data_IF_380196872753
#
_entry.id   IF_380196872753
#
_cell.length_a   1.000
_cell.length_b   1.000
_cell.length_c   1.000
_cell.angle_alpha   90.00
_cell.angle_beta   90.00
_cell.angle_gamma   90.00
#
_symmetry.space_group_name_H-M   'P 1'
#
loop_
_entity.id
_entity.type
_entity.pdbx_description
1 polymer ?
#
# COMPACT_ATOMS: atom_id res chain seq x y z
N UNK A 1 6.81 -7.67 12.12
CA UNK A 1 6.54 -6.55 11.55
C UNK A 1 6.32 -5.45 12.47
N UNK A 2 6.23 -3.91 11.62
CA UNK A 2 5.85 -2.69 12.86
C UNK A 2 4.78 -3.38 13.64
N UNK A 3 3.39 -3.67 12.94
CA UNK A 3 2.22 -3.65 13.02
C UNK A 3 2.05 -4.80 14.71
N UNK A 4 3.05 -5.76 14.63
CA UNK A 4 2.86 -6.41 15.90
C UNK A 4 3.69 -6.60 17.05
N UNK A 5 4.87 -5.63 16.34
CA UNK A 5 5.89 -4.91 17.25
C UNK A 5 5.05 -3.95 18.42
N UNK A 6 3.96 -3.04 17.71
CA UNK A 6 3.57 -2.39 18.23
C UNK A 6 2.19 -2.64 19.42
N UNK A 7 2.55 -3.69 19.44
CA UNK A 7 0.80 -4.69 20.08
C UNK A 7 -0.21 -4.97 19.23
N UNK A 8 -0.36 -4.66 17.90
CA UNK A 8 -1.30 -5.40 16.96
C UNK A 8 -1.25 -6.59 16.16
N UNK A 9 -1.98 -6.55 15.39
CA UNK A 9 -2.31 -8.53 14.55
C UNK A 9 -1.60 -8.05 13.52
N UNK A 10 -1.37 -9.17 13.15
CA UNK A 10 -1.20 -9.31 11.13
C UNK A 10 -2.03 -10.54 10.94
N UNK A 11 -2.59 -10.63 10.14
CA UNK A 11 -3.90 -11.64 9.97
C UNK A 11 -4.17 -11.80 8.71
N UNK A 12 -4.63 -12.84 7.85
CA UNK A 12 -4.77 -13.09 6.58
C UNK A 12 -6.47 -12.71 6.35
N UNK A 13 -6.17 -11.64 5.46
CA UNK A 13 -7.82 -10.85 4.45
C UNK A 13 -8.43 -11.87 4.48
N UNK A 14 -10.17 -11.00 4.83
CA UNK A 14 -11.02 -12.15 4.38
C UNK A 14 -10.91 -11.74 2.53
N UNK A 15 -10.58 -10.60 2.26
CA UNK A 15 -10.08 -10.49 0.72
C UNK A 15 -8.79 -9.98 0.30
N UNK A 16 -7.91 -10.35 0.02
CA UNK A 16 -6.69 -10.17 -0.90
C UNK A 16 -6.99 -9.09 -1.76
N UNK A 17 -6.06 -7.84 -1.55
CA UNK A 17 -6.21 -7.11 -2.19
C UNK A 17 -4.70 -6.91 -3.31
N UNK A 18 -5.24 -7.30 -4.45
CA UNK A 18 -4.14 -7.16 -5.68
C UNK A 18 -5.18 -6.58 -6.89
N UNK A 19 -3.68 -5.99 -7.48
CA UNK A 19 -4.39 -5.04 -8.76
C UNK A 19 -3.76 -3.47 -8.42
N UNK A 20 -3.97 -2.99 -9.62
CA UNK A 20 -4.06 -1.40 -9.10
C UNK A 20 -5.12 -0.49 -8.68
N UNK A 21 -5.27 -0.29 -7.10
CA UNK A 21 -7.00 -0.05 -6.33
C UNK A 21 -6.60 0.94 -6.18
N UNK A 22 -7.69 1.74 -5.34
CA UNK A 22 -7.88 2.74 -4.96
C UNK A 22 -7.62 3.16 -3.31
N UNK A 23 -6.29 4.20 -2.94
CA UNK A 23 -5.91 4.13 -1.31
C UNK A 23 -6.80 5.73 -1.32
N UNK A 24 -7.57 5.71 -0.05
CA UNK A 24 -8.05 6.75 0.63
C UNK A 24 -7.68 7.63 1.64
N UNK A 25 -7.23 8.96 1.62
CA UNK A 25 -6.47 9.08 2.44
C UNK A 25 -7.18 10.17 3.29
N UNK A 26 -7.17 9.54 4.61
CA UNK A 26 -8.16 10.48 5.97
C UNK A 26 -7.36 11.80 6.15
N UNK A 27 -8.27 12.84 6.73
CA UNK A 27 -7.94 14.11 7.55
C UNK A 27 -6.68 13.84 8.39
N UNK A 28 -6.21 13.20 8.57
CA UNK A 28 -5.16 12.81 9.82
C UNK A 28 -3.73 13.88 8.63
N UNK A 29 -3.69 13.27 7.79
CA UNK A 29 -2.31 13.10 6.58
C UNK A 29 -2.32 14.66 6.51
N UNK A 30 -3.10 15.56 6.60
CA UNK A 30 -3.09 17.26 6.36
C UNK A 30 -2.14 17.48 7.67
N UNK A 31 -1.98 16.88 8.90
CA UNK A 31 -1.01 17.05 9.51
C UNK A 31 0.30 16.60 9.93
N UNK A 32 0.08 15.68 8.88
CA UNK A 32 1.54 14.40 8.56
C UNK A 32 2.60 14.98 7.85
N UNK A 33 4.05 15.32 8.26
CA UNK A 33 4.86 15.54 7.45
C UNK A 33 5.44 14.61 6.10
N UNK A 34 5.11 13.61 5.96
CA UNK A 34 5.37 12.58 4.53
C UNK A 34 3.94 12.90 3.88
N UNK A 35 3.22 13.02 4.50
CA UNK A 35 1.78 12.89 3.76
C UNK A 35 0.81 14.03 2.90
N UNK A 36 1.11 15.34 3.80
CA UNK A 36 0.10 16.48 4.05
C UNK A 36 0.34 16.83 2.55
N UNK A 37 1.11 16.40 1.62
CA UNK A 37 0.72 17.03 -0.13
C UNK A 37 0.34 16.06 -1.09
N UNK A 38 -0.22 15.20 -0.17
CA UNK A 38 -0.54 13.78 -0.86
C UNK A 38 -2.06 14.35 -1.52
N UNK A 39 -3.00 14.21 -2.91
CA UNK A 39 -4.24 13.90 -3.01
C UNK A 39 -5.08 13.11 -2.00
N UNK A 40 -6.20 13.57 -1.39
CA UNK A 40 -7.38 12.66 -0.77
C UNK A 40 -7.60 11.03 -1.34
N UNK A 41 -7.22 10.81 -2.80
CA UNK A 41 -7.15 9.62 -3.42
C UNK A 41 -6.14 9.42 -4.30
N UNK A 42 -5.35 8.40 -4.08
CA UNK A 42 -4.75 8.32 -5.13
C UNK A 42 -5.00 6.54 -6.06
N UNK A 43 -4.36 6.34 -6.99
CA UNK A 43 -4.03 4.95 -7.53
C UNK A 43 -3.15 4.09 -6.99
N UNK A 44 -2.79 2.89 -6.70
CA UNK A 44 -1.91 2.02 -5.69
C UNK A 44 -1.60 0.50 -6.07
N UNK A 45 -0.14 0.16 -6.77
CA UNK A 45 -0.04 -1.18 -6.87
C UNK A 45 -0.47 -1.76 -5.37
N UNK A 46 -0.83 -2.84 -5.38
CA UNK A 46 -1.33 -3.70 -4.38
C UNK A 46 -0.94 -5.36 -4.61
N UNK A 47 -0.51 -5.75 -3.71
CA UNK A 47 -0.49 -7.61 -3.83
C UNK A 47 -0.03 -8.05 -2.65
N UNK A 48 -1.18 -8.03 -1.65
CA UNK A 48 -1.23 -8.75 -0.42
C UNK A 48 -2.38 -9.85 0.21
N UNK A 49 -2.18 -10.50 1.04
CA UNK A 49 -3.22 -11.71 1.23
C UNK A 49 -3.53 -11.43 2.76
N UNK A 50 -2.49 -10.18 3.37
CA UNK A 50 -1.89 -10.27 4.67
C UNK A 50 -2.54 -8.39 5.31
N UNK A 51 -3.43 -8.44 6.44
CA UNK A 51 -3.58 -6.94 6.66
C UNK A 51 -3.11 -6.92 8.53
N UNK A 52 -2.68 -5.61 8.86
CA UNK A 52 -2.80 -5.32 10.09
C UNK A 52 -3.92 -5.21 10.83
N UNK A 53 -4.37 -5.72 11.76
CA UNK A 53 -5.60 -5.34 12.91
C UNK A 53 -5.37 -5.09 14.47
N UNK A 54 -6.19 -4.70 15.10
CA UNK A 54 -5.98 -4.35 16.55
C UNK A 54 -4.92 -2.86 16.65
N UNK A 55 -5.32 -1.55 15.76
CA UNK A 55 -4.60 -0.80 15.98
C UNK A 55 -5.13 0.59 16.84
N UNK A 56 -6.40 0.43 16.72
CA UNK A 56 -7.51 1.17 17.52
C UNK A 56 -7.12 1.67 19.09
N UNK A 57 -6.75 1.04 20.13
CA UNK A 57 -6.64 1.21 20.93
C UNK A 57 -5.26 1.37 21.22
N UNK A 58 -4.31 1.35 20.45
CA UNK A 58 -3.04 2.13 20.61
C UNK A 58 -2.75 3.57 20.35
N UNK A 59 -2.62 3.87 21.66
CA UNK A 59 -2.63 5.80 21.61
C UNK A 59 -1.88 6.51 20.78
N UNK A 60 -0.58 5.59 20.47
CA UNK A 60 0.80 6.82 19.61
C UNK A 60 0.60 6.09 18.30
N UNK A 61 -0.34 5.34 17.92
CA UNK A 61 -1.05 5.25 16.43
C UNK A 61 -2.17 6.13 15.62
N UNK A 62 -1.64 6.91 14.63
CA UNK A 62 -2.64 7.80 13.93
C UNK A 62 -3.05 6.54 12.19
N UNK A 63 -3.89 6.52 12.29
CA UNK A 63 -4.31 6.33 10.86
C UNK A 63 -4.06 7.28 9.89
N UNK A 64 -3.60 7.11 8.83
CA UNK A 64 -3.71 8.28 7.84
C UNK A 64 -4.23 7.62 6.51
N UNK A 65 -3.94 6.44 6.02
CA UNK A 65 -4.78 6.40 4.56
C UNK A 65 -5.13 4.36 5.10
N UNK A 66 -6.85 4.50 3.92
CA UNK A 66 -7.30 2.52 4.45
C UNK A 66 -7.40 2.75 2.88
N UNK A 67 -7.92 1.62 2.13
CA UNK A 67 -8.86 1.36 1.62
C UNK A 67 -10.16 0.71 1.71
N UNK A 68 -10.80 -0.34 0.50
CA UNK A 68 -12.36 -1.08 0.76
C UNK A 68 -12.03 -1.73 2.13
N UNK A 69 -10.95 -2.67 1.62
CA UNK A 69 -10.66 -3.79 2.19
C UNK A 69 -9.82 -3.75 3.61
N UNK A 70 -9.01 -3.12 3.31
CA UNK A 70 -7.75 -3.02 4.39
C UNK A 70 -7.67 -1.77 5.01
N UNK A 71 -8.25 -1.22 6.51
CA UNK A 71 -8.43 -0.36 7.10
C UNK A 71 -6.79 0.41 7.47
N UNK A 72 -5.63 -0.14 7.49
CA UNK A 72 -4.56 0.18 8.28
C UNK A 72 -3.79 0.30 7.02
N UNK A 73 -4.22 1.14 5.51
CA UNK A 73 -3.11 0.72 4.23
C UNK A 73 -1.48 1.74 4.94
N UNK A 74 -1.59 2.99 5.31
CA UNK A 74 -0.56 3.91 5.95
C UNK A 74 -1.24 3.74 7.49
N UNK A 75 -0.56 3.61 8.67
CA UNK A 75 -0.27 4.24 9.93
C UNK A 75 1.02 4.71 10.48
N UNK A 76 0.85 5.33 11.08
CA UNK A 76 2.25 6.38 11.92
C UNK A 76 2.13 6.09 13.08
N UNK A 77 3.30 5.37 13.53
CA UNK A 77 3.34 4.84 15.54
C UNK A 77 4.82 6.31 16.00
N UNK A 78 4.25 6.58 16.71
CA UNK A 78 4.88 7.82 17.48
C UNK A 78 4.89 9.25 16.36
N UNK A 79 6.22 9.54 16.43
CA UNK A 79 7.11 10.54 15.63
C UNK A 79 7.66 9.89 13.54
N UNK A 80 7.75 8.83 14.12
CA UNK A 80 9.05 8.77 13.35
C UNK A 80 9.20 7.11 12.68
N UNK A 81 8.03 6.21 12.78
CA UNK A 81 7.54 5.12 12.54
C UNK A 81 6.39 4.86 11.82
N UNK A 82 6.37 4.55 10.21
CA UNK A 82 5.41 4.34 9.36
C UNK A 82 5.37 2.47 8.82
N UNK A 83 3.84 2.27 8.82
CA UNK A 83 3.40 1.11 8.50
C UNK A 83 2.83 1.57 7.02
N UNK A 84 3.47 1.14 5.62
CA UNK A 84 3.02 1.25 4.40
C UNK A 84 2.48 0.00 3.68
N UNK A 85 1.31 -0.39 3.29
CA UNK A 85 0.67 -1.66 2.51
C UNK A 85 1.06 -1.62 1.37
N UNK A 86 0.89 -0.92 0.92
CA UNK A 86 0.84 -0.41 -0.98
C UNK A 86 2.52 -0.35 -1.86
N UNK A 87 2.39 -0.01 -2.54
CA UNK A 87 3.30 0.18 -3.29
C UNK A 87 3.14 1.26 -4.61
N UNK A 88 4.31 2.10 -4.39
CA UNK A 88 4.10 3.46 -5.28
C UNK A 88 5.54 3.18 -6.03
N UNK A 89 6.70 2.70 -5.42
CA UNK A 89 7.45 2.73 -5.55
C UNK A 89 7.97 1.42 -6.93
N UNK A 90 7.32 1.36 -7.45
CA UNK A 90 7.21 0.35 -8.69
C UNK A 90 8.41 0.37 -9.72
N UNK A 91 8.34 -0.43 -10.49
CA UNK A 91 9.09 -0.15 -11.99
C UNK A 91 8.41 -0.88 -12.99
N UNK A 92 8.39 0.03 -14.47
CA UNK A 92 7.32 -1.14 -15.42
C UNK A 92 7.76 -2.84 -15.39
N UNK A 93 8.66 -2.83 -14.68
CA UNK A 93 8.73 -4.89 -14.95
C UNK A 93 8.46 -5.10 -13.74
N UNK A 94 8.03 -4.63 -12.64
CA UNK A 94 8.00 -5.22 -11.61
C UNK A 94 6.89 -5.81 -11.42
N UNK A 95 5.46 -6.33 -11.95
CA UNK A 95 4.75 -7.19 -11.92
C UNK A 95 5.18 -7.94 -12.97
N UNK A 96 5.88 -7.90 -13.80
CA UNK A 96 6.63 -9.04 -14.73
C UNK A 96 7.42 -10.00 -13.95
N UNK A 97 8.33 -9.00 -13.27
CA UNK A 97 9.42 -9.90 -12.14
C UNK A 97 8.69 -11.12 -11.63
N UNK A 98 7.69 -10.17 -10.55
CA UNK A 98 7.09 -11.10 -9.49
C UNK A 98 5.89 -11.87 -9.94
N UNK A 99 5.40 -11.99 -11.61
CA UNK A 99 4.56 -13.24 -11.92
C UNK A 99 5.65 -14.03 -12.70
N UNK A 100 6.79 -13.85 -12.86
CA UNK A 100 7.89 -15.44 -12.88
C UNK A 100 8.02 -16.44 -11.98
N UNK A 101 7.44 -15.47 -10.80
CA UNK A 101 7.75 -16.76 -9.92
C UNK A 101 6.11 -17.56 -9.76
N UNK A 102 6.16 -18.80 -9.79
CA UNK A 102 5.09 -19.48 -10.69
C UNK A 102 4.29 -19.63 -9.13
N UNK A 103 4.25 -19.57 -8.09
CA UNK A 103 3.42 -19.45 -6.72
C UNK A 103 2.80 -17.83 -6.38
N UNK A 104 3.54 -17.09 -7.66
CA UNK A 104 2.46 -15.98 -7.00
C UNK A 104 1.27 -16.03 -7.96
N UNK A 105 1.84 -16.51 -9.84
CA UNK A 105 1.53 -16.40 -10.73
C UNK A 105 -0.19 -16.94 -10.61
N UNK A 106 0.33 -18.14 -10.08
CA UNK A 106 -0.93 -19.45 -9.48
C UNK A 106 -1.86 -18.88 -8.70
N UNK A 107 -1.62 -18.07 -7.57
CA UNK A 107 -2.29 -17.34 -6.74
C UNK A 107 -2.92 -16.34 -7.51
N UNK A 108 -2.18 -15.56 -7.74
CA UNK A 108 -3.13 -14.25 -8.70
C UNK A 108 -4.51 -14.87 -10.00
N UNK A 109 -3.84 -15.81 -10.49
CA UNK A 109 -5.13 -16.27 -11.50
C UNK A 109 -5.86 -17.05 -10.57
N UNK A 110 -5.85 -17.89 -9.70
CA UNK A 110 -6.72 -18.44 -8.69
C UNK A 110 -7.87 -17.31 -8.21
N UNK A 111 -7.41 -16.44 -8.11
CA UNK A 111 -8.28 -15.50 -7.80
C UNK A 111 -8.98 -14.44 -8.13
N UNK A 112 -8.33 -14.02 -9.61
CA UNK A 112 -8.95 -13.07 -10.64
C UNK A 112 -8.82 -13.60 -11.93
N UNK A 113 -8.89 -14.52 -11.99
CA UNK A 113 -9.26 -15.96 -13.39
C UNK A 113 -7.75 -15.60 -14.32
N UNK A 114 -7.66 -16.13 -15.06
CA UNK A 114 -6.91 -16.96 -16.41
C UNK A 114 -6.32 -15.26 -16.89
N UNK A 115 -5.01 -15.25 -17.01
CA UNK A 115 -4.81 -14.09 -17.60
C UNK A 115 -4.76 -13.03 -16.82
N UNK A 116 -5.01 -12.96 -15.53
CA UNK A 116 -4.87 -11.72 -14.52
C UNK A 116 -3.67 -11.35 -14.77
N UNK A 117 -2.64 -11.55 -14.92
CA UNK A 117 -1.16 -10.84 -14.87
C UNK A 117 -1.16 -10.16 -15.79
N UNK A 118 -1.56 -10.55 -17.04
CA UNK A 118 -1.23 -9.73 -18.29
C UNK A 118 -2.02 -8.23 -17.74
N UNK A 119 -3.36 -8.51 -17.68
CA UNK A 119 -4.01 -7.36 -17.11
C UNK A 119 -3.52 -6.28 -16.30
N UNK A 120 -2.79 -7.32 -15.14
CA UNK A 120 -2.33 -6.33 -13.70
C UNK A 120 -1.15 -5.64 -14.71
N UNK A 121 -0.76 -6.44 -15.16
CA UNK A 121 0.73 -5.41 -15.60
C UNK A 121 0.23 -4.67 -16.58
N UNK A 122 -0.48 -4.13 -17.40
CA UNK A 122 -1.15 -3.07 -18.21
C UNK A 122 -1.85 -2.11 -17.41
N UNK A 123 -2.41 -2.77 -16.46
CA UNK A 123 -2.49 -1.45 -15.34
C UNK A 123 -1.94 -0.60 -15.02
N UNK A 124 -0.93 -1.83 -14.07
CA UNK A 124 0.19 -1.22 -13.41
C UNK A 124 0.99 0.02 -14.65
N UNK A 125 1.43 -0.24 -16.01
CA UNK A 125 1.98 0.21 -16.71
C UNK A 125 1.24 1.93 -17.22
N UNK A 126 -0.20 1.84 -17.44
CA UNK A 126 -0.94 2.51 -17.42
C UNK A 126 -1.13 3.97 -16.06
N UNK A 127 -1.05 3.46 -14.67
CA UNK A 127 -0.15 4.50 -13.71
C UNK A 127 0.69 4.62 -13.53
N UNK A 128 1.49 4.28 -14.05
CA UNK A 128 3.06 4.18 -13.77
C UNK A 128 3.80 5.57 -13.59
N UNK A 129 3.25 6.56 -14.19
CA UNK A 129 3.35 8.06 -14.32
C UNK A 129 3.31 8.40 -12.89
N UNK A 130 2.11 8.32 -12.59
CA UNK A 130 0.90 9.06 -11.29
C UNK A 130 2.06 8.19 -10.11
N UNK A 131 2.25 6.78 -10.16
CA UNK A 131 2.59 6.27 -8.75
C UNK A 131 3.94 6.65 -8.72
N UNK A 132 5.04 6.70 -9.55
CA UNK A 132 6.59 7.58 -9.60
C UNK A 132 6.54 8.80 -9.51
N UNK A 133 5.17 9.76 -9.59
CA UNK A 133 5.33 11.27 -9.20
C UNK A 133 5.01 11.26 -7.27
N UNK A 134 4.10 10.20 -6.82
CA UNK A 134 3.82 9.98 -5.50
C UNK A 134 5.11 9.68 -4.66
N UNK A 135 5.39 8.21 -5.06
CA UNK A 135 7.11 7.78 -4.94
C UNK A 135 8.12 8.93 -4.62
N UNK A 136 8.28 9.66 -5.83
CA UNK A 136 9.37 11.01 -5.64
C UNK A 136 8.85 11.88 -4.80
N UNK A 137 7.52 12.59 -4.48
CA UNK A 137 6.92 13.04 -3.29
C UNK A 137 7.13 12.87 -2.32
N UNK A 138 6.97 11.40 -2.12
CA UNK A 138 7.09 10.83 -0.29
C UNK A 138 8.86 10.83 -0.48
N UNK A 139 9.11 10.44 -1.43
CA UNK A 139 11.05 10.56 -0.85
C UNK A 139 11.63 11.98 -0.62
N UNK A 140 11.11 12.94 -1.20
CA UNK A 140 11.52 14.14 -0.91
C UNK A 140 10.99 14.86 0.30
N UNK A 141 9.47 14.61 0.74
CA UNK A 141 9.47 14.60 2.27
C UNK A 141 9.84 14.13 3.28
N UNK A 142 10.36 12.94 2.92
CA UNK A 142 11.53 12.08 3.96
C UNK A 142 12.62 12.55 4.14
N UNK A 143 13.11 13.04 2.81
CA UNK A 143 14.47 14.14 2.98
C UNK A 143 14.32 15.15 3.80
N UNK A 144 13.31 15.44 4.02
CA UNK A 144 13.35 16.87 4.74
C UNK A 144 13.27 16.62 6.37
N UNK A 145 13.19 15.10 6.20
CA UNK A 145 13.19 14.84 8.40
C UNK A 145 14.19 14.41 8.86
N UNK A 146 15.53 14.33 7.51
CA UNK A 146 16.67 13.53 7.66
C UNK A 146 17.82 14.86 7.83
#
# INVERSE_FOLDING_TARGET
MLGEVIGGKVVKSSKPEIGILDIDFLENKKKDQLFSTFPDKIKSLQWHSYEVQDLENIKSVTLIASSPETKYQIFKFQEHAYGIQFHIEIKDTTVSDWGCVPEYKSALESQLGKGALAKFDNDAKINMSSMNKYSTILYDNFKKLV
#
